data_IF_484760898364
#
_entry.id   IF_484760898364
#
_cell.length_a   1.000
_cell.length_b   1.000
_cell.length_c   1.000
_cell.angle_alpha   90.00
_cell.angle_beta   90.00
_cell.angle_gamma   90.00
#
_symmetry.space_group_name_H-M   'P 1'
#
loop_
_entity.id
_entity.type
_entity.pdbx_description
1 polymer ?
#
# COMPACT_ATOMS: atom_id res chain seq x y z
N UNK A 1 -11.71 -3.44 -8.79
CA UNK A 1 -12.73 -3.81 -9.27
C UNK A 1 -13.01 -4.25 -10.52
N UNK A 2 -13.66 -5.03 -11.14
CA UNK A 2 -14.13 -5.42 -12.61
C UNK A 2 -14.15 -4.04 -13.22
N UNK A 3 -13.16 -4.42 -14.31
CA UNK A 3 -12.74 -3.70 -15.15
C UNK A 3 -14.12 -2.30 -16.17
N UNK A 4 -15.15 -3.31 -15.88
CA UNK A 4 -16.83 -2.93 -16.12
C UNK A 4 -17.22 -1.64 -15.02
N UNK A 5 -16.53 -1.92 -13.82
CA UNK A 5 -16.79 -0.95 -12.82
C UNK A 5 -16.06 -0.07 -12.09
N UNK A 6 -14.83 0.49 -12.77
CA UNK A 6 -13.63 1.58 -12.50
C UNK A 6 -14.71 2.68 -13.08
N UNK A 7 -14.28 3.48 -12.07
CA UNK A 7 -15.01 4.83 -12.66
C UNK A 7 -13.81 5.90 -12.72
N UNK A 8 -13.97 6.24 -14.33
CA UNK A 8 -12.36 7.10 -14.92
C UNK A 8 -12.17 8.26 -14.02
N UNK A 9 -13.22 9.01 -12.78
CA UNK A 9 -13.00 9.83 -12.70
C UNK A 9 -11.59 9.64 -11.17
N UNK A 10 -11.87 8.43 -10.89
CA UNK A 10 -11.29 8.06 -9.74
C UNK A 10 -9.59 7.38 -9.93
N UNK A 11 -8.90 8.18 -9.62
CA UNK A 11 -7.48 7.45 -10.08
C UNK A 11 -7.01 6.15 -9.01
N UNK A 12 -7.20 5.19 -8.75
CA UNK A 12 -6.63 4.53 -8.09
C UNK A 12 -5.05 4.34 -7.98
N UNK A 13 -4.56 4.09 -7.13
CA UNK A 13 -3.20 4.24 -6.60
C UNK A 13 -2.83 2.97 -6.09
N UNK A 14 -1.61 2.13 -5.68
CA UNK A 14 -1.82 0.82 -5.79
C UNK A 14 -0.73 1.37 -4.30
N UNK A 15 -1.57 0.44 -2.86
CA UNK A 15 -0.54 0.34 -1.54
C UNK A 15 0.21 -0.71 -1.08
N UNK A 16 -0.17 -1.89 -2.20
CA UNK A 16 0.67 -2.89 -2.13
C UNK A 16 2.45 -2.83 -1.46
N UNK A 17 3.21 -1.86 -2.58
CA UNK A 17 4.62 -1.31 -1.70
C UNK A 17 4.95 -1.16 -0.52
N UNK A 18 3.73 -0.18 0.13
CA UNK A 18 3.81 -0.02 1.50
C UNK A 18 3.33 -0.64 2.69
N UNK A 19 2.41 -1.34 2.22
CA UNK A 19 2.03 -2.95 3.03
C UNK A 19 3.46 -3.99 2.82
N UNK A 20 3.88 -4.11 1.80
CA UNK A 20 4.98 -5.02 1.36
C UNK A 20 5.82 -4.61 2.77
N UNK A 21 6.49 -3.41 3.21
CA UNK A 21 7.42 -2.84 3.45
C UNK A 21 7.31 -2.74 5.01
N UNK A 22 6.17 -3.07 5.11
CA UNK A 22 5.13 -2.64 6.35
C UNK A 22 5.00 -3.75 7.48
N UNK A 23 4.96 -5.20 6.67
CA UNK A 23 5.10 -6.66 6.59
C UNK A 23 6.31 -6.88 6.96
N UNK A 24 7.13 -6.40 6.18
CA UNK A 24 8.31 -7.05 6.15
C UNK A 24 9.80 -6.00 7.32
N UNK A 25 9.25 -4.75 7.80
CA UNK A 25 9.77 -4.31 8.74
C UNK A 25 9.26 -4.71 10.55
N UNK A 26 7.75 -5.20 10.31
CA UNK A 26 7.28 -5.65 11.79
C UNK A 26 7.88 -7.63 11.86
N UNK A 27 8.34 -8.25 10.46
CA UNK A 27 9.07 -9.32 10.59
C UNK A 27 10.48 -9.31 11.36
N UNK A 28 11.40 -8.31 10.74
CA UNK A 28 12.82 -8.29 11.20
C UNK A 28 12.26 -7.27 12.46
N UNK A 29 11.03 -6.69 13.42
CA UNK A 29 11.48 -6.14 14.44
C UNK A 29 11.98 -4.80 13.97
N UNK A 30 12.00 -3.98 12.99
CA UNK A 30 12.42 -2.79 12.48
C UNK A 30 11.01 -1.76 12.59
N UNK A 31 11.24 -0.68 12.93
CA UNK A 31 10.68 0.90 13.24
C UNK A 31 9.56 0.84 11.83
N UNK A 32 7.82 0.47 11.82
CA UNK A 32 7.29 0.96 11.18
C UNK A 32 6.82 2.57 10.52
N UNK A 33 7.88 3.43 11.91
CA UNK A 33 6.94 4.47 11.64
C UNK A 33 7.89 5.13 10.53
N UNK A 34 8.86 5.03 10.26
CA UNK A 34 9.62 5.83 8.87
C UNK A 34 8.86 5.62 7.48
N UNK A 35 7.84 4.55 7.63
CA UNK A 35 6.74 4.45 6.43
C UNK A 35 5.80 5.76 6.38
N UNK A 36 5.89 6.04 7.23
CA UNK A 36 4.47 7.27 6.95
C UNK A 36 5.05 8.69 7.53
N UNK A 37 6.11 9.41 6.71
CA UNK A 37 6.61 10.14 7.49
C UNK A 37 5.95 11.60 6.63
#
# INVERSE_FOLDING_TARGET
LPEEKQIDKIKQVSVAPLLASAIYATHTGASVSALFR
#
